data_IF_582176132567
#
_entry.id   IF_582176132567
#
_cell.length_a   1.000
_cell.length_b   1.000
_cell.length_c   1.000
_cell.angle_alpha   90.00
_cell.angle_beta   90.00
_cell.angle_gamma   90.00
#
_symmetry.space_group_name_H-M   'P 1'
#
loop_
_entity.id
_entity.type
_entity.pdbx_description
1 polymer ?
#
# COMPACT_ATOMS: atom_id res chain seq x y z
N UNK A 1 -23.88 27.97 -29.77
CA UNK A 1 -23.53 26.59 -30.25
C UNK A 1 -23.23 25.71 -29.17
N UNK A 2 -24.25 24.68 -28.46
CA UNK A 2 -23.77 23.93 -27.64
C UNK A 2 -22.89 22.93 -27.96
N UNK A 3 -21.78 22.80 -27.18
CA UNK A 3 -20.75 22.03 -27.02
C UNK A 3 -21.46 20.18 -27.38
N UNK A 4 -20.90 19.69 -28.15
CA UNK A 4 -21.25 18.21 -28.07
C UNK A 4 -21.08 17.40 -27.67
N UNK A 5 -21.63 16.50 -27.02
CA UNK A 5 -21.01 15.72 -26.01
C UNK A 5 -19.91 15.17 -26.69
N UNK A 6 -18.44 14.84 -26.14
CA UNK A 6 -17.56 13.92 -26.65
C UNK A 6 -18.25 12.54 -26.49
N UNK A 7 -18.01 11.46 -27.74
CA UNK A 7 -18.27 10.33 -27.17
C UNK A 7 -17.45 9.39 -26.37
N UNK A 8 -17.38 8.23 -25.90
CA UNK A 8 -16.63 7.81 -25.10
C UNK A 8 -15.47 6.83 -26.00
N UNK A 9 -15.71 6.54 -27.29
CA UNK A 9 -14.28 6.13 -27.98
C UNK A 9 -13.46 7.49 -28.62
N UNK A 10 -14.16 8.40 -28.90
CA UNK A 10 -13.63 10.02 -28.68
C UNK A 10 -12.62 10.32 -27.42
N UNK A 11 -12.61 10.38 -26.24
CA UNK A 11 -11.79 10.33 -24.86
C UNK A 11 -10.83 9.22 -24.87
N UNK A 12 -11.14 7.53 -25.29
CA UNK A 12 -10.31 6.64 -25.30
C UNK A 12 -9.34 6.84 -26.39
N UNK A 13 -9.55 7.53 -27.58
CA UNK A 13 -9.17 7.90 -28.89
C UNK A 13 -7.96 9.18 -28.11
N UNK A 14 -8.36 10.36 -27.75
CA UNK A 14 -7.34 11.28 -27.60
C UNK A 14 -6.89 10.83 -26.23
N UNK A 15 -7.29 10.06 -25.30
CA UNK A 15 -5.83 9.55 -24.33
C UNK A 15 -4.52 8.57 -25.52
N UNK A 16 -5.22 8.25 -25.84
CA UNK A 16 -3.79 7.03 -26.68
C UNK A 16 -2.93 8.13 -27.63
N UNK A 17 -3.64 9.56 -28.25
CA UNK A 17 -2.82 10.11 -29.16
C UNK A 17 -2.34 11.38 -28.02
N UNK A 18 -2.60 11.86 -27.03
CA UNK A 18 -2.28 12.32 -25.94
C UNK A 18 -0.76 12.00 -25.29
N UNK A 19 -0.96 10.20 -25.39
CA UNK A 19 0.91 9.25 -24.50
C UNK A 19 1.70 9.62 -26.30
N UNK A 20 0.89 9.39 -27.02
CA UNK A 20 1.76 9.32 -28.55
C UNK A 20 2.45 10.67 -28.75
N UNK A 21 1.51 11.81 -28.70
CA UNK A 21 2.44 12.86 -28.98
C UNK A 21 3.21 13.58 -27.12
N UNK A 22 3.08 12.99 -26.33
CA UNK A 22 4.10 13.55 -25.29
C UNK A 22 4.54 11.78 -24.76
N UNK A 23 5.09 10.92 -25.74
CA UNK A 23 5.97 10.33 -25.74
C UNK A 23 7.44 10.69 -25.61
N UNK A 24 8.40 9.50 -24.98
CA UNK A 24 9.51 10.22 -24.54
C UNK A 24 10.62 10.48 -25.59
N UNK A 25 11.13 11.83 -25.35
CA UNK A 25 12.12 11.77 -26.96
C UNK A 25 13.33 10.82 -26.75
N UNK A 26 13.67 10.47 -27.30
CA UNK A 26 14.86 9.75 -28.10
C UNK A 26 16.11 9.78 -27.77
N UNK A 27 16.04 11.62 -27.51
CA UNK A 27 17.67 12.11 -27.06
C UNK A 27 17.08 12.59 -25.49
N UNK A 28 18.38 12.62 -24.79
CA UNK A 28 18.52 13.34 -23.58
C UNK A 28 17.97 14.27 -23.16
N UNK A 29 16.94 14.13 -22.15
CA UNK A 29 16.00 15.65 -22.23
C UNK A 29 16.29 15.74 -20.70
N UNK A 30 16.76 17.46 -20.97
CA UNK A 30 16.38 18.08 -19.69
C UNK A 30 15.88 17.94 -18.31
N UNK A 31 16.03 17.81 -17.05
CA UNK A 31 15.28 17.90 -16.29
C UNK A 31 14.12 18.35 -15.70
N UNK A 32 14.17 19.45 -15.87
CA UNK A 32 13.25 20.87 -16.10
C UNK A 32 11.94 20.59 -17.34
N UNK A 33 12.50 20.04 -18.21
CA UNK A 33 11.50 19.56 -19.69
C UNK A 33 10.93 18.41 -19.50
N UNK A 34 11.36 17.36 -18.71
CA UNK A 34 10.77 16.01 -18.01
C UNK A 34 9.65 16.33 -17.55
N UNK A 35 10.01 16.82 -16.56
CA UNK A 35 8.95 17.59 -15.46
C UNK A 35 7.81 17.76 -16.03
N UNK A 36 8.09 18.82 -17.06
CA UNK A 36 6.74 19.59 -18.14
C UNK A 36 6.07 18.85 -18.98
N UNK A 37 7.16 17.44 -19.26
CA UNK A 37 5.89 16.95 -19.95
C UNK A 37 4.89 15.97 -19.07
N UNK A 38 5.73 15.30 -17.99
CA UNK A 38 5.20 14.68 -16.75
C UNK A 38 3.84 15.42 -16.05
N UNK A 39 3.95 16.49 -16.03
CA UNK A 39 3.02 17.77 -15.32
C UNK A 39 1.97 17.29 -16.65
N UNK A 40 2.43 18.05 -17.82
CA UNK A 40 1.02 17.75 -19.02
C UNK A 40 0.42 16.63 -18.75
N UNK A 41 1.01 15.49 -19.06
CA UNK A 41 0.46 13.97 -19.80
C UNK A 41 -0.47 13.71 -18.28
N UNK A 42 -0.09 13.95 -16.78
CA UNK A 42 -0.78 13.90 -15.90
C UNK A 42 -2.23 14.72 -15.67
N UNK A 43 -2.24 15.48 -16.26
CA UNK A 43 -3.22 16.98 -15.95
C UNK A 43 -4.09 16.60 -17.61
N UNK A 44 -3.67 16.22 -18.52
CA UNK A 44 -4.58 15.58 -19.18
C UNK A 44 -5.08 14.11 -19.20
N UNK A 45 -4.63 13.27 -18.79
CA UNK A 45 -4.81 11.89 -18.21
C UNK A 45 -6.13 12.14 -17.00
N UNK A 46 -5.88 12.93 -16.25
CA UNK A 46 -6.48 13.23 -14.95
C UNK A 46 -7.93 13.46 -15.96
N UNK A 47 -8.00 14.80 -16.50
CA UNK A 47 -9.15 15.33 -17.72
C UNK A 47 -9.90 14.80 -18.13
N UNK A 48 -9.21 13.45 -19.20
CA UNK A 48 -9.90 12.36 -19.99
C UNK A 48 -10.30 11.30 -19.18
N UNK A 49 -9.86 10.89 -18.16
CA UNK A 49 -10.67 10.14 -16.97
C UNK A 49 -11.76 10.33 -16.14
N UNK A 50 -11.49 11.87 -16.17
CA UNK A 50 -13.03 12.76 -15.12
C UNK A 50 -14.19 12.46 -16.16
N UNK A 51 -13.81 12.76 -17.49
CA UNK A 51 -14.93 12.61 -18.38
C UNK A 51 -15.41 11.27 -18.81
N UNK A 52 -14.82 10.35 -19.24
CA UNK A 52 -14.50 8.71 -19.13
C UNK A 52 -15.81 8.41 -17.76
N UNK A 53 -15.48 8.81 -16.81
CA UNK A 53 -16.30 8.39 -15.09
C UNK A 53 -17.77 9.59 -15.46
N UNK A 54 -17.69 10.69 -16.54
CA UNK A 54 -18.81 11.39 -16.00
C UNK A 54 -19.95 10.14 -16.92
N UNK A 55 -19.49 9.99 -18.20
CA UNK A 55 -20.18 9.40 -19.27
C UNK A 55 -20.56 8.22 -18.66
N UNK A 56 -19.86 7.30 -17.72
CA UNK A 56 -20.52 6.10 -17.01
C UNK A 56 -21.55 6.43 -15.80
N UNK A 57 -21.65 7.22 -15.43
CA UNK A 57 -22.77 7.70 -14.33
C UNK A 57 -23.98 8.52 -14.96
N UNK A 58 -23.67 8.93 -16.34
CA UNK A 58 -24.89 9.78 -17.15
C UNK A 58 -25.32 8.76 -18.29
N UNK A 59 -25.42 7.41 -18.12
CA UNK A 59 -25.96 6.09 -18.77
C UNK A 59 -27.20 5.66 -18.03
N UNK A 60 -26.69 6.16 -16.77
CA UNK A 60 -27.65 5.77 -15.32
C UNK A 60 -29.33 6.26 -15.49
N UNK A 61 -29.46 7.05 -15.83
CA UNK A 61 -30.97 8.24 -15.47
C UNK A 61 -31.81 7.97 -16.38
N UNK A 62 -32.14 7.12 -17.40
CA UNK A 62 -33.30 7.11 -17.65
C UNK A 62 -34.60 6.16 -17.87
N UNK A 63 -34.46 5.21 -17.04
CA UNK A 63 -35.10 3.76 -16.65
C UNK A 63 -35.67 3.52 -15.91
N UNK A 64 -35.86 4.60 -14.91
CA UNK A 64 -36.13 4.25 -13.05
C UNK A 64 -37.56 5.10 -13.32
N UNK A 65 -39.19 5.21 -13.56
CA UNK A 65 -40.31 5.68 -13.17
C UNK A 65 -40.83 4.77 -12.74
N UNK A 66 -40.96 4.41 -11.28
CA UNK A 66 -42.18 3.52 -10.75
C UNK A 66 -43.71 4.86 -10.83
N UNK A 67 -44.55 3.60 -11.60
CA UNK A 67 -46.06 3.98 -11.19
C UNK A 67 -46.55 5.06 -10.42
N UNK A 68 -48.03 4.90 -10.16
CA UNK A 68 -48.66 5.25 -8.89
C UNK A 68 -49.35 4.20 -8.63
N UNK A 69 -49.70 4.85 -7.42
CA UNK A 69 -51.10 4.35 -6.30
C UNK A 69 -51.27 3.03 -6.03
N UNK A 70 -52.65 2.54 -5.13
CA UNK A 70 -52.94 3.47 -4.08
C UNK A 70 -53.38 2.45 -2.67
N UNK A 71 -53.34 2.91 -1.54
CA UNK A 71 -53.78 2.92 -0.20
C UNK A 71 -54.73 1.53 0.02
N UNK A 72 -54.25 1.25 1.28
CA UNK A 72 -55.23 0.61 1.83
C UNK A 72 -55.01 0.47 3.51
N UNK A 73 -55.74 0.29 4.22
CA UNK A 73 -56.43 0.84 5.15
C UNK A 73 -56.35 -0.19 6.28
N UNK A 74 -56.57 0.34 7.91
CA UNK A 74 -57.17 -0.56 8.94
C UNK A 74 -56.58 -1.05 10.02
N UNK A 75 -56.87 -1.81 11.72
CA UNK A 75 -56.05 -1.05 12.57
C UNK A 75 -55.74 -1.97 13.46
N UNK A 76 -55.42 -1.36 14.67
CA UNK A 76 -54.75 -2.15 15.72
C UNK A 76 -55.77 -2.73 16.59
N UNK A 77 -55.98 -3.37 18.09
CA UNK A 77 -56.28 -2.90 19.39
C UNK A 77 -55.06 -3.84 20.16
N UNK A 78 -54.93 -2.88 21.14
CA UNK A 78 -54.43 -3.59 22.75
C UNK A 78 -53.07 -4.00 23.14
N UNK A 79 -52.59 -3.97 24.39
CA UNK A 79 -52.98 -3.92 25.69
C UNK A 79 -52.29 -3.38 26.20
N UNK A 80 -52.70 -2.48 27.57
CA UNK A 80 -52.28 -2.84 28.53
C UNK A 80 -51.06 -1.18 29.65
N UNK A 81 -51.57 -0.20 30.02
CA UNK A 81 -51.24 0.56 30.95
C UNK A 81 -49.84 -0.03 32.30
N UNK A 82 -49.03 0.92 32.87
CA UNK A 82 -48.75 1.50 34.26
C UNK A 82 -48.59 2.50 34.72
N UNK A 83 -48.81 3.59 35.23
CA UNK A 83 -48.40 4.81 35.63
C UNK A 83 -47.23 4.71 36.72
N UNK A 84 -46.50 5.70 36.66
CA UNK A 84 -46.79 6.72 37.83
C UNK A 84 -46.10 8.27 37.68
N UNK A 85 -46.23 9.48 37.75
CA UNK A 85 -46.03 10.93 38.01
C UNK A 85 -45.87 10.59 39.17
N UNK A 86 -45.38 11.60 39.99
CA UNK A 86 -44.07 12.99 39.63
C UNK A 86 -43.44 13.43 40.23
N UNK A 87 -42.27 14.52 40.20
CA UNK A 87 -41.60 15.30 40.96
C UNK A 87 -41.29 16.36 39.73
N UNK A 88 -41.85 17.49 39.96
CA UNK A 88 -41.43 19.10 39.45
C UNK A 88 -40.51 19.38 40.35
N UNK A 89 -39.40 20.25 39.54
CA UNK A 89 -38.51 21.04 39.59
C UNK A 89 -38.26 21.83 38.22
N UNK A 90 -38.45 23.41 38.37
CA UNK A 90 -38.78 24.29 37.61
C UNK A 90 -38.09 24.39 36.65
N UNK A 91 -38.04 25.32 35.62
CA UNK A 91 -37.76 25.72 34.07
C UNK A 91 -36.88 26.86 34.92
N UNK A 92 -35.17 26.75 34.33
CA UNK A 92 -34.09 27.83 34.58
C UNK A 92 -34.25 28.44 33.18
N UNK A 93 -34.68 29.83 32.96
CA UNK A 93 -35.10 30.62 31.92
C UNK A 93 -33.53 31.00 31.41
N UNK A 94 -32.59 30.41 30.43
CA UNK A 94 -31.91 30.96 29.49
C UNK A 94 -31.81 31.06 28.69
N UNK A 95 -32.11 33.18 27.68
CA UNK A 95 -32.29 33.46 26.86
C UNK A 95 -31.05 32.77 26.26
N UNK A 96 -31.63 32.50 24.76
CA UNK A 96 -30.74 32.81 23.90
C UNK A 96 -31.52 32.67 22.24
N UNK A 97 -31.85 33.23 22.02
CA UNK A 97 -32.12 34.04 20.31
C UNK A 97 -30.55 34.71 20.52
N UNK A 98 -29.97 34.71 19.07
CA UNK A 98 -30.78 34.92 18.04
C UNK A 98 -31.20 34.61 16.71
N UNK A 99 -32.35 34.68 16.27
CA UNK A 99 -32.95 34.11 15.26
C UNK A 99 -32.41 35.17 14.18
N UNK A 100 -32.55 34.45 12.50
CA UNK A 100 -32.47 34.91 11.24
C UNK A 100 -31.43 34.83 10.33
N UNK A 101 -31.17 33.81 10.18
CA UNK A 101 -30.58 33.55 8.64
C UNK A 101 -31.69 34.24 7.55
N UNK A 102 -31.61 34.88 6.65
CA UNK A 102 -32.52 35.27 5.70
C UNK A 102 -32.47 34.13 4.51
N UNK A 103 -33.73 33.26 4.87
CA UNK A 103 -34.06 32.11 3.72
C UNK A 103 -33.66 33.08 2.26
N UNK A 104 -33.02 33.26 1.10
CA UNK A 104 -33.77 34.09 0.58
C UNK A 104 -33.68 32.76 -0.79
N UNK A 105 -34.73 32.35 -1.17
CA UNK A 105 -35.11 31.51 -2.10
C UNK A 105 -34.75 32.38 -3.32
N UNK A 106 -33.66 31.95 -4.02
CA UNK A 106 -33.45 32.74 -5.34
C UNK A 106 -32.58 31.78 -6.15
N UNK A 107 -33.37 31.24 -6.96
CA UNK A 107 -32.68 30.55 -8.88
C UNK A 107 -31.35 31.08 -8.81
N UNK A 108 -30.07 30.93 -8.40
CA UNK A 108 -28.85 30.91 -9.35
C UNK A 108 -27.76 29.35 -8.89
N UNK A 109 -28.03 28.76 -10.61
CA UNK A 109 -27.10 28.29 -11.27
C UNK A 109 -25.62 27.59 -10.11
N UNK A 110 -25.91 26.17 -10.22
CA UNK A 110 -24.92 24.87 -10.83
C UNK A 110 -23.30 25.72 -10.99
N UNK A 111 -22.56 26.15 -10.33
CA UNK A 111 -21.10 26.81 -10.45
C UNK A 111 -20.35 26.93 -9.14
N UNK A 112 -20.07 25.95 -7.80
CA UNK A 112 -19.43 26.58 -6.93
C UNK A 112 -18.60 25.18 -6.21
N UNK A 113 -18.40 24.06 -6.75
CA UNK A 113 -18.24 22.78 -6.12
C UNK A 113 -16.74 22.98 -6.59
N UNK A 114 -15.72 23.86 -7.55
CA UNK A 114 -13.97 23.99 -7.77
C UNK A 114 -13.62 24.82 -6.98
N UNK A 115 -14.08 25.61 -6.46
CA UNK A 115 -13.41 27.04 -5.17
C UNK A 115 -13.14 26.10 -3.87
N UNK A 116 -14.12 25.50 -3.25
CA UNK A 116 -13.79 25.28 -2.41
C UNK A 116 -12.35 23.92 -1.95
N UNK A 117 -12.35 23.37 -2.91
CA UNK A 117 -11.32 22.36 -3.45
C UNK A 117 -10.08 22.94 -3.37
N UNK A 118 -9.97 24.43 -3.64
CA UNK A 118 -8.39 24.56 -3.75
C UNK A 118 -8.47 25.59 -2.59
N UNK A 119 -8.87 26.15 -1.81
CA UNK A 119 -8.94 26.95 -0.66
C UNK A 119 -8.44 25.57 0.53
N UNK A 120 -9.31 24.51 0.41
CA UNK A 120 -8.97 23.43 1.16
C UNK A 120 -6.85 22.48 1.40
N UNK A 121 -6.60 22.69 -0.10
CA UNK A 121 -5.68 21.98 -0.77
C UNK A 121 -4.76 23.06 -0.41
N UNK A 122 -4.55 24.57 -0.58
CA UNK A 122 -3.87 25.24 0.22
C UNK A 122 -3.71 25.62 1.55
N UNK A 123 -4.46 25.46 2.88
CA UNK A 123 -4.82 25.49 4.21
C UNK A 123 -3.32 23.89 4.69
N UNK A 124 -4.05 22.96 3.45
CA UNK A 124 -3.10 21.69 4.03
C UNK A 124 -1.69 21.51 3.64
N UNK A 125 -1.48 22.70 2.93
CA UNK A 125 -0.04 22.73 2.41
C UNK A 125 0.38 23.95 3.70
N UNK A 126 -0.06 24.74 3.83
CA UNK A 126 0.62 25.42 4.85
C UNK A 126 0.29 25.33 6.45
N UNK A 127 -0.89 24.47 6.46
CA UNK A 127 -0.73 23.71 7.72
C UNK A 127 1.12 22.55 7.87
N UNK A 128 1.14 21.79 7.13
CA UNK A 128 2.50 21.11 7.39
C UNK A 128 3.79 21.66 7.38
N UNK A 129 3.30 22.78 6.70
CA UNK A 129 4.99 23.50 6.84
C UNK A 129 5.03 24.21 7.98
N UNK A 130 3.74 24.97 8.61
CA UNK A 130 3.99 25.13 10.15
C UNK A 130 4.28 24.34 11.38
N UNK A 131 3.82 23.17 10.57
CA UNK A 131 3.53 22.07 11.84
C UNK A 131 5.32 21.23 11.77
N UNK A 132 6.17 21.47 10.37
CA UNK A 132 7.50 21.12 10.43
C UNK A 132 8.18 22.19 11.20
N UNK A 133 7.77 23.69 11.13
CA UNK A 133 8.70 24.47 11.10
C UNK A 133 8.75 24.36 12.87
N UNK A 134 7.15 23.79 13.58
CA UNK A 134 6.51 24.10 15.23
C UNK A 134 7.95 22.68 15.77
N UNK A 135 8.23 21.66 14.89
CA UNK A 135 8.54 20.11 15.29
C UNK A 135 9.97 20.86 15.64
N UNK A 136 10.85 21.67 14.68
CA UNK A 136 11.70 22.22 14.41
C UNK A 136 12.73 23.27 15.43
N UNK A 137 11.09 23.53 16.17
CA UNK A 137 11.22 24.70 17.26
C UNK A 137 11.28 24.07 18.80
N UNK A 138 10.61 22.58 19.03
CA UNK A 138 10.89 22.34 19.74
C UNK A 138 12.18 21.51 20.88
N UNK A 139 12.07 21.90 21.82
CA UNK A 139 13.37 21.46 22.21
C UNK A 139 13.78 20.05 22.21
N UNK A 140 15.08 19.56 22.64
CA UNK A 140 15.67 18.33 22.74
C UNK A 140 15.03 17.27 23.28
N UNK A 141 14.73 17.68 24.64
CA UNK A 141 13.96 16.93 25.17
C UNK A 141 12.68 16.05 25.25
N UNK A 142 11.58 17.18 24.65
CA UNK A 142 10.44 16.88 24.13
C UNK A 142 10.63 16.39 22.86
N UNK A 143 11.65 16.23 21.70
CA UNK A 143 11.86 15.41 20.33
C UNK A 143 12.37 13.79 21.15
N UNK A 144 13.05 13.86 22.26
CA UNK A 144 13.15 12.23 23.03
C UNK A 144 12.06 11.76 23.21
N UNK A 145 10.75 12.52 24.43
CA UNK A 145 10.20 11.95 24.87
C UNK A 145 8.96 11.62 23.69
N UNK A 146 8.67 12.57 22.46
CA UNK A 146 7.46 12.09 21.05
C UNK A 146 8.54 11.27 20.42
N UNK A 147 9.90 10.96 20.26
CA UNK A 147 10.59 9.37 19.44
C UNK A 147 10.06 8.33 20.21
N UNK A 148 10.21 8.64 21.63
CA UNK A 148 9.48 6.99 22.69
C UNK A 148 8.30 6.81 22.32
N UNK A 149 7.59 7.54 22.35
CA UNK A 149 6.19 7.47 22.57
C UNK A 149 5.58 7.12 21.29
N UNK A 150 6.66 7.48 19.95
CA UNK A 150 6.44 6.88 18.63
C UNK A 150 7.16 5.83 18.71
N UNK A 151 8.15 4.83 19.26
CA UNK A 151 8.88 3.93 19.58
C UNK A 151 7.78 2.68 20.31
N UNK A 152 7.25 3.26 21.05
CA UNK A 152 5.75 2.54 21.98
C UNK A 152 4.35 2.65 21.37
N UNK A 153 4.08 3.59 20.67
CA UNK A 153 3.09 2.97 19.26
C UNK A 153 3.01 1.89 18.12
N UNK A 154 5.11 2.12 17.72
CA UNK A 154 5.48 1.09 16.94
C UNK A 154 5.23 -0.12 17.30
N UNK A 155 5.69 -0.16 18.49
CA UNK A 155 5.57 -1.56 19.13
C UNK A 155 4.33 -1.99 19.79
N UNK A 156 3.40 -1.27 19.59
CA UNK A 156 2.25 -1.92 20.32
C UNK A 156 1.02 -2.02 19.24
N UNK A 157 1.83 -1.09 18.23
CA UNK A 157 0.85 -1.33 16.49
C UNK A 157 0.48 -2.94 16.17
N UNK A 158 1.50 -3.76 15.72
CA UNK A 158 1.21 -5.22 15.67
C UNK A 158 0.22 -5.57 16.59
N UNK A 159 0.23 -5.50 17.73
CA UNK A 159 -0.05 -6.17 18.54
C UNK A 159 -1.72 -6.17 18.88
N UNK A 160 -2.41 -4.86 17.89
CA UNK A 160 -3.71 -5.14 18.03
C UNK A 160 -4.12 -4.97 16.87
N UNK A 161 -3.11 -5.04 15.27
CA UNK A 161 -3.92 -5.76 14.30
C UNK A 161 -4.43 -7.32 14.62
N UNK A 162 -5.33 -7.17 13.75
CA UNK A 162 -6.31 -8.63 13.64
C UNK A 162 -5.52 -9.29 12.81
N UNK A 163 -5.51 -10.70 12.91
CA UNK A 163 -4.67 -11.57 11.87
C UNK A 163 -4.46 -11.38 10.03
N UNK A 164 -5.48 -11.20 9.69
CA UNK A 164 -5.80 -10.57 8.53
C UNK A 164 -5.59 -9.54 7.77
N UNK A 165 -5.18 -8.66 9.11
CA UNK A 165 -4.24 -7.03 8.95
C UNK A 165 -2.80 -7.44 8.96
N UNK A 166 -2.55 -8.54 9.63
CA UNK A 166 -1.24 -8.59 9.62
C UNK A 166 -0.86 -9.75 8.67
N UNK A 167 -1.42 -10.33 7.97
CA UNK A 167 -1.16 -10.85 6.22
C UNK A 167 -1.45 -10.12 5.57
N UNK A 168 -2.43 -9.73 4.90
CA UNK A 168 -1.98 -8.36 4.52
C UNK A 168 -1.12 -7.44 4.52
N UNK A 169 -0.50 -6.94 5.27
CA UNK A 169 0.91 -6.45 5.42
C UNK A 169 1.91 -7.02 5.09
N UNK A 170 2.27 -8.45 5.42
CA UNK A 170 2.97 -9.28 5.27
C UNK A 170 3.17 -8.95 3.70
N UNK A 171 1.98 -9.70 3.06
CA UNK A 171 1.73 -9.81 1.75
C UNK A 171 2.63 -8.67 0.78
N UNK A 172 1.60 -7.39 1.22
CA UNK A 172 2.31 -6.12 0.72
C UNK A 172 3.36 -5.60 0.86
N UNK A 173 4.45 -6.17 1.91
CA UNK A 173 5.84 -6.23 2.44
C UNK A 173 6.62 -7.34 1.34
N UNK A 174 6.05 -8.63 1.28
CA UNK A 174 6.55 -9.48 0.34
C UNK A 174 6.33 -8.70 -1.23
N UNK A 175 5.43 -7.86 -1.72
CA UNK A 175 5.71 -7.27 -3.13
C UNK A 175 6.09 -6.59 -3.32
N UNK A 176 6.54 -5.44 -1.85
CA UNK A 176 7.37 -4.53 -2.22
C UNK A 176 8.76 -5.26 -2.31
N UNK A 177 9.21 -6.37 -1.73
CA UNK A 177 10.53 -6.76 -1.98
C UNK A 177 10.99 -7.43 -2.66
N UNK A 178 9.68 -8.36 -3.49
CA UNK A 178 9.67 -8.53 -5.48
C UNK A 178 10.28 -7.44 -5.97
N UNK A 179 9.34 -6.39 -5.64
CA UNK A 179 9.30 -4.76 -6.59
C UNK A 179 10.80 -4.54 -6.39
N UNK A 180 11.61 -4.35 -5.28
CA UNK A 180 12.79 -4.08 -5.13
C UNK A 180 14.03 -5.04 -5.75
N UNK A 181 13.68 -6.19 -5.67
CA UNK A 181 14.73 -7.19 -6.18
C UNK A 181 14.78 -7.13 -7.65
N UNK A 182 13.35 -7.50 -8.43
CA UNK A 182 13.38 -7.18 -9.81
C UNK A 182 14.14 -5.71 -10.26
N UNK A 183 13.92 -4.85 -9.95
CA UNK A 183 14.68 -3.73 -10.34
C UNK A 183 16.18 -3.55 -9.54
N UNK A 184 16.87 -4.35 -8.69
CA UNK A 184 17.99 -4.48 -8.07
C UNK A 184 19.07 -4.91 -9.88
N UNK A 185 20.46 -3.44 -9.50
CA UNK A 185 21.43 -3.54 -10.39
C UNK A 185 22.30 -5.43 -9.94
N UNK A 186 23.03 -5.76 -10.89
CA UNK A 186 23.97 -6.88 -10.26
C UNK A 186 24.97 -6.33 -9.30
N UNK A 187 25.17 -5.16 -9.69
CA UNK A 187 26.17 -4.61 -8.19
C UNK A 187 25.39 -4.86 -6.73
N UNK A 188 24.14 -4.36 -6.74
CA UNK A 188 23.14 -4.13 -5.72
C UNK A 188 23.20 -5.80 -4.86
N UNK A 189 23.23 -7.10 -6.05
CA UNK A 189 22.87 -7.81 -5.51
C UNK A 189 23.88 -8.01 -5.31
N UNK A 190 25.08 -8.32 -5.92
CA UNK A 190 26.58 -8.53 -5.32
C UNK A 190 26.69 -8.03 -3.71
N UNK A 191 26.14 -6.37 -3.50
CA UNK A 191 26.68 -6.59 -2.20
C UNK A 191 25.27 -6.88 -1.19
N UNK A 192 24.10 -7.43 -1.61
CA UNK A 192 23.11 -7.50 -0.87
C UNK A 192 23.89 -9.57 -0.61
N UNK A 193 24.52 -10.03 -1.30
CA UNK A 193 24.83 -11.61 -0.92
C UNK A 193 26.32 -11.32 -0.18
N UNK A 194 26.96 -9.86 -0.49
CA UNK A 194 28.25 -10.24 0.57
C UNK A 194 27.84 -9.80 2.20
N UNK A 195 26.58 -8.70 2.27
CA UNK A 195 26.23 -8.29 4.02
C UNK A 195 25.38 -9.71 4.13
N UNK A 196 24.23 -10.34 3.37
CA UNK A 196 24.37 -11.68 3.90
C UNK A 196 25.11 -12.79 3.94
N UNK A 197 26.35 -12.91 3.09
CA UNK A 197 27.61 -13.83 3.83
C UNK A 197 27.65 -13.12 4.71
N UNK A 198 28.30 -11.78 5.31
CA UNK A 198 28.98 -11.26 6.75
C UNK A 198 27.27 -11.71 7.74
N UNK A 199 26.75 -10.89 7.82
CA UNK A 199 25.50 -11.69 8.05
C UNK A 199 25.70 -13.47 9.16
N UNK A 200 26.01 -14.13 8.19
CA UNK A 200 26.12 -15.58 8.64
C UNK A 200 27.41 -15.86 8.79
N UNK A 201 28.38 -15.40 8.61
CA UNK A 201 29.67 -15.18 9.40
C UNK A 201 29.61 -14.84 10.75
N UNK A 202 29.09 -13.31 11.22
CA UNK A 202 28.36 -12.99 12.57
C UNK A 202 27.81 -13.89 13.28
N UNK A 203 26.34 -14.34 12.82
CA UNK A 203 25.63 -15.39 13.41
C UNK A 203 26.01 -16.85 13.83
N UNK A 204 27.13 -17.27 13.25
CA UNK A 204 27.61 -18.28 12.99
C UNK A 204 28.92 -18.47 14.43
N UNK A 205 29.67 -17.04 14.16
CA UNK A 205 30.43 -16.75 15.37
C UNK A 205 30.13 -16.46 16.59
N UNK A 206 28.76 -15.86 16.54
CA UNK A 206 27.82 -15.78 17.78
C UNK A 206 27.12 -17.04 18.55
N UNK A 207 27.31 -18.02 17.70
CA UNK A 207 26.31 -19.23 17.78
C UNK A 207 26.76 -20.35 19.31
N UNK A 208 25.18 -20.29 20.14
CA UNK A 208 26.02 -21.83 21.34
C UNK A 208 26.16 -22.98 20.64
N UNK A 209 26.77 -23.86 21.71
CA UNK A 209 27.15 -25.40 20.98
C UNK A 209 25.79 -25.75 20.90
N UNK A 210 24.88 -25.68 21.80
CA UNK A 210 23.73 -26.13 21.36
C UNK A 210 22.63 -25.89 20.33
N UNK A 211 23.05 -24.37 20.11
CA UNK A 211 22.13 -24.11 18.54
C UNK A 211 23.45 -24.99 17.34
N UNK A 212 24.24 -25.29 17.53
CA UNK A 212 25.53 -25.80 16.65
C UNK A 212 24.94 -27.12 16.54
N UNK A 213 24.29 -27.85 17.70
CA UNK A 213 23.64 -29.00 17.63
C UNK A 213 22.47 -29.21 16.68
N UNK A 214 21.68 -28.64 17.51
CA UNK A 214 20.28 -28.27 17.02
C UNK A 214 20.59 -28.52 14.99
N UNK A 215 21.17 -27.53 14.79
CA UNK A 215 21.14 -26.92 13.65
C UNK A 215 22.31 -28.09 12.96
N UNK A 216 23.25 -28.81 13.37
CA UNK A 216 23.37 -29.95 12.33
C UNK A 216 22.63 -31.12 12.62
N UNK A 217 21.65 -31.39 13.57
CA UNK A 217 20.78 -32.15 13.44
C UNK A 217 19.75 -32.10 12.65
N UNK A 218 19.62 -30.70 12.39
CA UNK A 218 18.33 -30.50 11.89
C UNK A 218 18.64 -30.72 10.16
N UNK A 219 19.84 -30.42 9.69
CA UNK A 219 20.19 -30.70 8.57
C UNK A 219 20.69 -32.07 8.44
N UNK A 220 20.79 -33.20 9.15
CA UNK A 220 20.95 -34.50 8.99
C UNK A 220 19.68 -34.90 8.64
N UNK A 221 18.62 -34.53 9.62
CA UNK A 221 16.98 -34.90 8.99
C UNK A 221 16.68 -34.16 7.65
N UNK A 222 17.04 -32.77 7.41
CA UNK A 222 17.00 -32.81 5.97
C UNK A 222 17.16 -33.64 4.90
N UNK A 223 18.35 -34.05 4.84
CA UNK A 223 19.44 -34.67 4.01
C UNK A 223 18.99 -36.48 4.13
N UNK A 224 18.36 -36.92 5.21
CA UNK A 224 17.19 -37.93 5.41
C UNK A 224 16.38 -38.23 4.52
N UNK A 225 15.66 -37.25 5.07
CA UNK A 225 14.36 -36.91 4.13
C UNK A 225 14.63 -36.28 2.22
N UNK A 226 15.74 -35.81 2.00
CA UNK A 226 15.64 -35.63 0.41
C UNK A 226 16.53 -36.72 0.02
N UNK A 227 17.19 -37.52 0.51
CA UNK A 227 16.87 -38.86 0.34
C UNK A 227 16.06 -39.79 0.12
N UNK A 228 14.89 -40.15 1.02
CA UNK A 228 14.26 -40.62 0.97
C UNK A 228 13.07 -40.24 -0.47
N UNK A 229 13.27 -38.39 -1.04
CA UNK A 229 12.21 -38.40 -1.93
C UNK A 229 13.03 -38.76 -3.17
N UNK A 230 14.55 -38.87 -3.68
CA UNK A 230 15.00 -39.67 -4.29
C UNK A 230 14.62 -40.25 -5.05
N UNK A 231 14.48 -39.75 -6.50
CA UNK A 231 14.80 -40.99 -7.58
C UNK A 231 15.76 -41.77 -8.44
N UNK A 232 15.24 -42.85 -8.47
CA UNK A 232 16.48 -43.78 -8.72
C UNK A 232 17.44 -42.96 -10.03
N UNK A 233 16.88 -42.24 -10.93
CA UNK A 233 17.42 -41.40 -12.10
C UNK A 233 18.66 -40.54 -11.29
N UNK A 234 18.13 -39.73 -9.76
CA UNK A 234 18.75 -38.53 -9.67
C UNK A 234 19.76 -39.48 -9.11
N UNK A 235 19.63 -40.54 -7.93
CA UNK A 235 20.95 -41.71 -7.17
C UNK A 235 21.68 -41.89 -8.23
N UNK A 236 21.73 -41.76 -9.33
CA UNK A 236 22.44 -42.72 -10.60
C UNK A 236 23.37 -41.36 -10.77
N UNK A 237 22.97 -40.12 -10.91
CA UNK A 237 23.45 -38.91 -11.15
C UNK A 237 24.38 -38.50 -9.61
N UNK A 238 23.77 -38.87 -9.13
CA UNK A 238 25.03 -38.43 -7.54
C UNK A 238 25.84 -39.47 -7.50
N UNK A 239 25.70 -40.79 -7.66
CA UNK A 239 26.89 -41.75 -8.14
C UNK A 239 27.85 -41.55 -9.12
N UNK A 240 27.73 -40.76 -10.10
CA UNK A 240 28.72 -40.41 -11.40
C UNK A 240 28.98 -39.14 -10.80
N UNK A 241 28.36 -38.23 -10.02
CA UNK A 241 29.24 -36.91 -9.86
C UNK A 241 30.02 -37.00 -8.84
N UNK A 242 29.92 -38.38 -7.85
CA UNK A 242 30.71 -38.68 -6.90
C UNK A 242 31.67 -39.61 -7.46
N UNK A 243 31.55 -40.17 -8.47
CA UNK A 243 32.72 -40.78 -9.08
C UNK A 243 33.56 -40.33 -10.14
N UNK A 244 33.26 -38.79 -10.62
CA UNK A 244 33.93 -37.63 -10.82
C UNK A 244 34.77 -37.22 -10.43
N UNK A 245 33.85 -36.51 -8.79
CA UNK A 245 34.56 -35.77 -8.23
C UNK A 245 36.25 -36.97 -7.38
N UNK A 246 35.81 -38.25 -7.34
CA UNK A 246 37.01 -38.83 -7.01
C UNK A 246 38.00 -39.01 -8.05
N UNK A 247 37.35 -39.36 -9.65
CA UNK A 247 38.68 -39.13 -10.26
C UNK A 247 39.37 -37.77 -10.24
N UNK A 248 38.76 -36.64 -10.22
CA UNK A 248 39.49 -35.54 -10.04
C UNK A 248 40.40 -35.40 -8.87
N UNK A 249 39.77 -35.88 -7.85
CA UNK A 249 40.80 -35.78 -6.42
C UNK A 249 41.67 -36.42 -6.73
N UNK A 250 41.50 -37.29 -7.27
CA UNK A 250 42.88 -38.22 -7.43
C UNK A 250 44.04 -37.81 -8.52
N UNK A 251 43.52 -37.42 -9.71
CA UNK A 251 44.42 -36.33 -10.55
C UNK A 251 44.92 -35.07 -9.96
N UNK A 252 44.21 -34.66 -8.93
CA UNK A 252 44.94 -33.60 -8.39
C UNK A 252 45.60 -33.51 -7.27
N UNK A 253 45.81 -34.84 -6.45
CA UNK A 253 46.16 -35.10 -5.27
C UNK A 253 47.67 -34.99 -5.69
N UNK A 254 49.05 -34.51 -4.98
CA UNK A 254 50.50 -34.59 -5.07
C UNK A 254 51.13 -35.61 -4.75
N UNK A 255 52.28 -35.83 -5.51
CA UNK A 255 52.93 -36.97 -5.18
C UNK A 255 53.08 -37.57 -3.95
N UNK A 256 53.54 -36.27 -3.09
CA UNK A 256 53.60 -36.31 -1.87
C UNK A 256 52.26 -36.96 -0.83
N UNK A 257 51.40 -37.04 -1.44
CA UNK A 257 50.20 -37.32 -0.34
C UNK A 257 49.88 -38.78 -1.34
N UNK A 258 50.10 -38.90 -2.30
CA UNK A 258 50.12 -40.83 -3.20
C UNK A 258 51.08 -41.65 -1.67
N UNK A 259 52.24 -41.03 -1.58
CA UNK A 259 53.37 -42.14 -0.95
C UNK A 259 52.63 -41.93 0.98
N UNK A 260 51.99 -41.53 1.30
CA UNK A 260 51.80 -41.51 2.53
C UNK A 260 50.44 -42.30 2.37
N UNK A 261 49.55 -42.87 1.68
CA UNK A 261 48.71 -44.48 1.77
C UNK A 261 49.43 -45.70 1.93
#
# INVERSE_FOLDING_TARGET
MPRRKRTREKIEEALRDNLRVNATPVAPEEPSAKKRRQTRLHTNKRNLNKALQAIRIGDGDEDSRPAAAPLSTVPAPGIISRMEQPCAVAPVTLLRHPTWWPSSVGDATRSNNVAGGQQYRCRRRTGIVTERAARAQRPAHERVIERERNRLRQATSPANRTEQQLHTHRELDRLRLLEVRTNHTEADAGEARERNRLGQLRTRANRTDDEEYADRENDRIRQQQLRGDHTEAEEEADRERNRLHLQQARANSTEEEQDEE
#
